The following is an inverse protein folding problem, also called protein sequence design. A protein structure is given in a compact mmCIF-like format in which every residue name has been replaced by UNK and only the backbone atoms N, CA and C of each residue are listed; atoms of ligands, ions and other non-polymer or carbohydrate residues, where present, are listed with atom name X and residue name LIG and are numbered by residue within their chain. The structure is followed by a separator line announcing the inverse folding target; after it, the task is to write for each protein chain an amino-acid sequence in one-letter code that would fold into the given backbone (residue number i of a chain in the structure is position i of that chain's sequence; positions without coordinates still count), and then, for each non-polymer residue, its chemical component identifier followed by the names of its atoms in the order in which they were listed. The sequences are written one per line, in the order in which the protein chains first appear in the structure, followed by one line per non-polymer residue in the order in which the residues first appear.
data_IF_151224887718
#
_entry.id   IF_151224887718
#
_cell.length_a   1.000
_cell.length_b   1.000
_cell.length_c   1.000
_cell.angle_alpha   90.00
_cell.angle_beta   90.00
_cell.angle_gamma   90.00
#
_symmetry.space_group_name_H-M   'P 1'
#
loop_
_entity.id
_entity.type
_entity.pdbx_description
1 polymer ?
#
# COMPACT_ATOMS: atom_id res chain seq x y z
N UNK A 1 22.07 11.88 -6.21
CA UNK A 1 20.46 11.34 -5.10
C UNK A 1 19.81 11.11 -6.22
N UNK A 2 18.87 9.99 -6.47
CA UNK A 2 17.69 9.55 -7.13
C UNK A 2 16.75 10.56 -6.68
N UNK A 3 16.05 11.46 -6.91
CA UNK A 3 14.60 11.61 -6.54
C UNK A 3 13.74 10.49 -6.37
N UNK A 4 12.82 9.98 -5.64
CA UNK A 4 12.18 8.88 -5.47
C UNK A 4 10.97 9.33 -5.57
N UNK A 5 10.50 9.99 -7.20
CA UNK A 5 9.09 10.24 -6.77
C UNK A 5 7.79 9.60 -6.35
N UNK A 6 8.22 8.21 -6.13
CA UNK A 6 7.21 7.87 -5.29
C UNK A 6 7.62 7.33 -4.31
N UNK A 7 6.97 6.75 -3.39
CA UNK A 7 6.89 6.28 -1.58
C UNK A 7 7.45 4.70 -2.02
N UNK A 8 6.53 4.26 -2.75
CA UNK A 8 6.90 2.85 -3.08
C UNK A 8 6.99 2.32 -4.64
N UNK A 9 7.34 1.03 -4.62
CA UNK A 9 8.01 0.39 -6.12
C UNK A 9 7.23 -0.86 -6.55
N UNK A 10 7.22 -1.09 -7.83
CA UNK A 10 6.95 -2.08 -8.30
C UNK A 10 7.14 -3.58 -7.49
N UNK A 11 6.12 -4.07 -6.85
CA UNK A 11 7.02 -5.33 -6.32
C UNK A 11 7.41 -5.49 -4.78
N UNK A 12 6.75 -4.14 -4.15
CA UNK A 12 6.91 -3.67 -2.67
C UNK A 12 5.82 -4.74 -2.01
N UNK A 13 5.90 -4.88 -0.67
CA UNK A 13 4.67 -5.70 -0.12
C UNK A 13 4.09 -4.19 0.92
N UNK A 14 2.93 -4.00 0.70
CA UNK A 14 1.95 -3.08 1.58
C UNK A 14 1.24 -3.35 2.53
N UNK A 15 0.75 -2.85 3.58
CA UNK A 15 -0.36 -3.05 4.54
C UNK A 15 -1.51 -2.04 4.14
N UNK A 16 -2.57 -1.86 4.31
CA UNK A 16 -3.69 -0.67 3.58
C UNK A 16 -3.74 -0.48 5.71
N UNK A 17 -3.76 0.61 6.01
CA UNK A 17 -3.72 1.05 6.78
C UNK A 17 -5.45 1.33 7.83
N UNK A 18 -6.55 0.66 6.40
CA UNK A 18 -7.77 0.88 6.85
C UNK A 18 -8.10 -0.69 6.96
N UNK A 19 -7.57 -1.88 6.43
CA UNK A 19 -7.62 -3.18 6.33
C UNK A 19 -7.45 -3.56 8.02
N UNK A 20 -8.43 -4.41 8.83
CA UNK A 20 -8.46 -4.94 9.82
C UNK A 20 -7.74 -5.67 10.20
N UNK A 21 -7.26 -6.63 8.92
CA UNK A 21 -6.74 -8.12 9.11
C UNK A 21 -5.35 -7.41 8.88
N UNK A 22 -5.23 -6.64 8.35
CA UNK A 22 -3.37 -6.06 7.97
C UNK A 22 -3.17 -7.23 6.50
N UNK A 23 -3.85 -7.29 5.97
CA UNK A 23 -3.30 -8.25 4.50
C UNK A 23 -2.28 -7.82 3.59
N UNK A 24 -1.41 -8.92 3.41
CA UNK A 24 -0.45 -8.34 2.73
C UNK A 24 -0.31 -7.98 0.95
N UNK A 25 -0.45 -6.83 0.67
CA UNK A 25 -0.37 -6.36 -0.82
C UNK A 25 0.58 -6.48 -1.18
N UNK A 26 0.41 -6.74 -2.46
CA UNK A 26 2.04 -6.25 -3.69
C UNK A 26 1.54 -5.19 -4.72
N UNK A 27 2.78 -4.35 -4.93
CA UNK A 27 2.30 -3.37 -5.73
C UNK A 27 2.32 -3.70 -7.37
N UNK A 28 1.23 -3.84 -8.04
CA UNK A 28 1.83 -4.45 -9.20
C UNK A 28 1.36 -3.31 -10.23
N UNK A 29 0.81 -1.66 -10.23
CA UNK A 29 1.66 -0.86 -11.02
C UNK A 29 1.38 0.24 -10.06
N UNK A 30 1.87 1.45 -11.09
CA UNK A 30 1.88 3.10 -10.59
C UNK A 30 1.33 3.99 -11.65
N UNK A 31 0.25 4.19 -11.24
CA UNK A 31 -0.02 5.65 -11.89
C UNK A 31 0.55 6.87 -11.83
N UNK A 32 1.21 7.73 -12.10
CA UNK A 32 1.69 8.80 -12.11
C UNK A 32 0.56 10.27 -12.13
N UNK A 33 0.15 10.54 -10.93
CA UNK A 33 -0.87 12.27 -11.22
C UNK A 33 -0.02 12.97 -11.04
N UNK A 34 -0.56 14.52 -11.30
CA UNK A 34 -0.31 15.37 -11.02
C UNK A 34 -0.11 15.77 -9.55
N UNK A 35 1.21 15.76 -8.97
CA UNK A 35 1.64 15.91 -7.17
C UNK A 35 1.45 14.65 -6.91
N UNK A 36 0.85 13.42 -7.19
CA UNK A 36 0.34 12.26 -6.48
C UNK A 36 0.73 10.59 -7.30
N UNK A 37 0.89 9.89 -6.97
CA UNK A 37 1.00 8.38 -7.68
C UNK A 37 -0.14 8.07 -6.39
N UNK A 38 -0.76 7.03 -7.64
CA UNK A 38 -1.86 6.30 -7.95
C UNK A 38 -1.63 4.47 -7.64
N UNK A 39 -1.09 4.01 -6.56
CA UNK A 39 -0.77 2.65 -6.36
C UNK A 39 -1.65 1.56 -6.95
N UNK A 40 -1.87 0.54 -7.77
CA UNK A 40 -2.60 -0.84 -8.11
C UNK A 40 -2.13 -1.77 -7.24
N UNK A 41 -2.42 -1.96 -6.44
CA UNK A 41 -1.95 -3.21 -5.56
C UNK A 41 -2.78 -4.72 -5.42
N UNK A 42 -2.43 -5.47 -5.43
CA UNK A 42 -2.85 -7.21 -5.30
C UNK A 42 -2.94 -7.81 -3.93
N UNK A 43 -3.87 -8.53 -3.75
CA UNK A 43 -3.97 -9.55 -2.20
C UNK A 43 -4.36 -10.89 -3.19
N UNK A 44 -3.85 -12.00 -3.71
CA UNK A 44 -3.72 -13.06 -4.20
C UNK A 44 -5.39 -12.85 -5.48
N UNK A 45 -6.18 -13.06 -5.59
CA UNK A 45 -6.90 -12.39 -6.48
C UNK A 45 -7.84 -11.07 -6.26
N UNK A 46 -8.01 -10.43 -5.71
CA UNK A 46 -8.15 -8.87 -4.80
C UNK A 46 -7.17 -8.10 -5.66
N UNK A 47 -7.72 -7.18 -6.17
CA UNK A 47 -7.22 -5.74 -6.41
C UNK A 47 -7.64 -4.40 -5.72
N UNK A 48 -6.79 -3.42 -6.39
CA UNK A 48 -7.15 -2.20 -4.91
C UNK A 48 -6.82 -1.19 -5.33
N UNK A 49 -6.53 0.28 -5.51
CA UNK A 49 -6.04 0.99 -5.49
C UNK A 49 -6.24 1.64 -4.75
N UNK A 50 -4.84 2.38 -4.08
CA UNK A 50 -4.38 3.37 -2.98
C UNK A 50 -3.57 4.12 -3.12
N UNK A 51 -3.81 5.21 -2.26
CA UNK A 51 -2.46 6.87 -2.38
C UNK A 51 -1.50 5.65 -1.34
N UNK A 52 -0.32 6.52 -1.06
CA UNK A 52 1.02 6.77 -0.09
C UNK A 52 0.18 6.61 0.94
N UNK A 53 -0.73 7.93 1.83
CA UNK A 53 -0.73 7.98 2.52
C UNK A 53 -1.83 7.02 3.42
N UNK A 54 -2.99 6.14 2.61
CA UNK A 54 -3.83 4.63 3.01
C UNK A 54 -2.80 3.67 3.16
N UNK A 55 -1.36 3.54 2.82
CA UNK A 55 -0.46 2.29 2.94
C UNK A 55 0.51 2.42 4.09
N UNK A 56 0.90 1.61 4.47
CA UNK A 56 2.34 1.21 5.33
C UNK A 56 3.17 0.15 5.11
N UNK A 57 4.68 0.37 4.99
CA UNK A 57 5.23 -0.87 4.63
C UNK A 57 5.96 -2.04 5.95
N UNK A 58 4.41 -1.18 6.97
CA UNK A 58 4.72 -2.23 8.56
C UNK A 58 3.14 -2.47 8.86
N UNK A 59 2.45 -3.76 9.02
CA UNK A 59 1.31 -3.87 9.76
C UNK A 59 1.25 -3.38 10.64
N UNK A 60 0.43 -2.64 11.15
CA UNK A 60 -0.55 -2.37 12.51
C UNK A 60 -0.51 -3.37 13.30
N UNK A 61 0.46 -3.84 14.37
CA UNK A 61 0.01 -4.71 15.59
C UNK A 61 -1.39 -5.16 16.15
N UNK A 62 -1.89 -3.48 16.51
CA UNK A 62 -3.03 -3.08 17.09
C UNK A 62 -4.07 -3.93 16.37
N UNK A 63 -4.15 -3.29 15.19
CA UNK A 63 -5.73 -3.80 14.43
C UNK A 63 -5.85 -5.33 14.00
N UNK A 64 -4.24 -5.79 13.61
CA UNK A 64 -3.97 -7.07 13.85
C UNK A 64 -4.42 -8.13 15.00
N UNK A 65 -4.57 -7.20 16.28
CA UNK A 65 -5.04 -7.99 17.41
C UNK A 65 -6.35 -7.69 17.77
N UNK A 66 -6.75 -6.81 17.07
CA UNK A 66 -8.62 -6.60 17.14
C UNK A 66 -8.70 -5.47 18.52
N UNK A 67 -7.29 -5.04 19.01
CA UNK A 67 -7.18 -3.62 19.99
C UNK A 67 -7.85 -2.37 18.87
N UNK A 68 -9.09 -2.22 19.26
CA UNK A 68 -9.28 -0.62 18.64
C UNK A 68 -9.44 0.56 19.85
#
# INVERSE_FOLDING_TARGET
MHQHFTEYTFGDIVYLKTDSNQEQWIITDITLKPNLALYHIACGSLQHDAYDFEMSRQPDANKKMGLQ
#
